data_IF_868668675587
#
_entry.id   IF_868668675587
#
_cell.length_a   1.000
_cell.length_b   1.000
_cell.length_c   1.000
_cell.angle_alpha   90.00
_cell.angle_beta   90.00
_cell.angle_gamma   90.00
#
_symmetry.space_group_name_H-M   'P 1'
#
loop_
_entity.id
_entity.type
_entity.pdbx_description
1 polymer ?
#
# COMPACT_ATOMS: atom_id res chain seq x y z
N UNK A 1 -20.95 -4.63 -4.96
CA UNK A 1 -18.78 -4.34 -4.55
C UNK A 1 -19.07 -2.86 -5.30
N UNK A 2 -19.43 -2.38 -6.09
CA UNK A 2 -18.82 -1.13 -6.01
C UNK A 2 -19.09 0.51 -5.29
N UNK A 3 -20.18 -0.19 -4.21
CA UNK A 3 -20.12 1.01 -3.06
C UNK A 3 -19.00 0.92 -2.21
N UNK A 4 -18.18 -0.33 -2.08
CA UNK A 4 -17.41 -0.77 -1.22
C UNK A 4 -16.09 -0.06 -1.41
N UNK A 5 -16.08 -0.32 -3.53
CA UNK A 5 -15.27 0.48 -4.07
C UNK A 5 -14.66 1.69 -3.68
N UNK A 6 -16.39 2.13 -3.82
CA UNK A 6 -16.23 4.18 -3.83
C UNK A 6 -15.62 4.22 -2.58
N UNK A 7 -16.07 3.65 -0.97
CA UNK A 7 -15.77 3.87 0.19
C UNK A 7 -13.96 4.05 0.09
N UNK A 8 -13.48 2.49 -0.29
CA UNK A 8 -11.79 2.69 -0.12
C UNK A 8 -11.45 3.74 -0.72
N UNK A 9 -12.42 4.19 -2.07
CA UNK A 9 -11.57 5.90 -2.85
C UNK A 9 -11.82 6.71 -1.69
N UNK A 10 -12.44 7.00 -0.63
CA UNK A 10 -12.37 8.07 -0.24
C UNK A 10 -11.24 7.95 0.70
N UNK A 11 -11.26 6.33 1.62
CA UNK A 11 -10.00 6.31 2.41
C UNK A 11 -8.81 6.94 1.75
N UNK A 12 -8.49 6.49 0.62
CA UNK A 12 -7.39 7.03 -0.41
C UNK A 12 -6.46 8.30 0.10
N UNK A 13 -8.02 8.98 -0.57
CA UNK A 13 -8.07 10.24 -0.12
C UNK A 13 -7.67 11.06 1.32
N UNK A 14 -8.22 10.61 2.47
CA UNK A 14 -8.15 10.62 3.46
C UNK A 14 -6.46 10.66 4.10
N UNK A 15 -5.92 9.34 3.33
CA UNK A 15 -4.45 8.84 3.79
C UNK A 15 -3.65 9.59 3.19
N UNK A 16 -3.93 10.28 2.03
CA UNK A 16 -2.80 11.29 1.39
C UNK A 16 -2.99 12.55 1.86
N UNK A 17 -4.47 13.32 2.14
CA UNK A 17 -4.45 14.41 2.77
C UNK A 17 -3.79 14.50 4.50
N UNK A 18 -4.14 13.37 5.30
CA UNK A 18 -2.96 13.12 6.57
C UNK A 18 -1.60 13.19 6.15
N UNK A 19 -0.85 12.43 4.99
CA UNK A 19 0.34 12.61 4.78
C UNK A 19 1.05 13.61 4.37
N UNK A 20 0.19 14.67 3.52
CA UNK A 20 0.48 15.58 3.05
C UNK A 20 0.81 16.48 4.42
N UNK A 21 -0.66 16.63 5.36
CA UNK A 21 -0.55 17.45 6.39
C UNK A 21 0.46 16.83 7.40
N UNK A 22 1.23 16.09 7.44
CA UNK A 22 2.14 15.64 8.19
C UNK A 22 3.53 16.29 7.62
N UNK A 23 3.66 15.96 6.58
CA UNK A 23 4.17 16.63 5.98
C UNK A 23 4.57 17.99 6.09
N UNK A 24 3.45 19.06 5.89
CA UNK A 24 3.64 20.47 6.13
C UNK A 24 3.55 20.75 7.81
N UNK A 25 3.56 19.62 8.70
CA UNK A 25 3.85 20.42 9.93
C UNK A 25 4.93 20.08 10.33
N UNK A 26 5.57 18.74 9.64
CA UNK A 26 7.02 18.33 10.62
C UNK A 26 7.77 18.74 9.64
N UNK A 27 8.17 19.55 8.10
CA UNK A 27 8.91 19.53 7.37
C UNK A 27 9.67 17.85 6.91
N UNK A 28 9.28 17.04 7.53
CA UNK A 28 10.07 15.49 7.64
C UNK A 28 9.05 14.67 6.92
N UNK A 29 8.97 13.82 5.83
CA UNK A 29 8.27 13.15 5.11
C UNK A 29 8.54 11.90 6.40
N UNK A 30 7.29 11.57 7.35
CA UNK A 30 8.07 10.22 7.77
C UNK A 30 7.78 9.14 6.53
N UNK A 31 8.76 8.83 6.05
CA UNK A 31 8.81 7.62 4.75
C UNK A 31 8.20 6.43 5.06
N UNK A 32 8.39 5.80 6.20
CA UNK A 32 7.21 4.26 6.60
C UNK A 32 6.05 4.61 6.70
N UNK A 33 5.29 6.26 6.74
CA UNK A 33 4.03 6.30 6.52
C UNK A 33 3.62 6.04 5.27
N UNK A 34 4.21 6.56 4.29
CA UNK A 34 4.24 7.01 2.82
C UNK A 34 4.19 5.07 2.44
N UNK A 35 5.13 4.38 2.59
CA UNK A 35 5.45 3.29 2.54
C UNK A 35 4.28 2.73 2.51
N UNK A 36 3.67 2.74 3.80
CA UNK A 36 2.62 2.11 4.29
C UNK A 36 1.21 2.37 3.60
N UNK A 37 0.72 3.20 3.23
CA UNK A 37 0.15 3.54 2.17
C UNK A 37 -0.14 3.40 1.01
N UNK A 38 1.00 3.14 0.45
CA UNK A 38 1.46 2.78 -0.88
C UNK A 38 1.35 1.00 -1.35
N UNK A 39 1.67 0.45 0.18
CA UNK A 39 1.19 -0.66 0.03
C UNK A 39 -0.21 -1.65 0.56
N UNK A 40 -1.32 -0.33 1.06
CA UNK A 40 -2.83 -0.18 1.36
C UNK A 40 -3.16 -0.20 0.15
N UNK A 41 -2.66 1.11 -0.56
CA UNK A 41 -3.10 1.34 -2.23
C UNK A 41 -3.02 0.31 -3.13
N UNK A 42 -2.20 -0.41 -2.62
CA UNK A 42 -2.36 -1.83 -3.90
C UNK A 42 -3.06 -3.10 -3.19
N UNK A 43 -2.93 -3.27 -1.88
CA UNK A 43 -3.46 -4.12 -1.31
C UNK A 43 -4.95 -4.23 -1.84
N UNK A 44 -6.11 -2.72 -1.84
CA UNK A 44 -7.20 -2.58 -2.52
C UNK A 44 -7.27 -2.64 -3.74
N UNK A 45 -6.29 -2.33 -5.18
CA UNK A 45 -6.60 -2.72 -6.16
C UNK A 45 -6.54 -4.35 -6.61
N UNK A 46 -5.79 -5.01 -5.49
CA UNK A 46 -5.86 -6.69 -5.50
C UNK A 46 -7.52 -6.98 -4.94
N UNK A 47 -7.56 -6.45 -3.98
CA UNK A 47 -9.32 -6.56 -2.75
C UNK A 47 -10.84 -6.61 -4.46
N UNK A 48 -10.45 -5.35 -5.24
CA UNK A 48 -11.54 -5.27 -6.17
C UNK A 48 -11.17 -5.85 -6.90
N UNK A 49 -10.12 -6.82 -7.15
CA UNK A 49 -10.06 -7.33 -8.47
C UNK A 49 -10.87 -9.00 -8.27
N UNK A 50 -12.19 -9.32 -9.07
CA UNK A 50 -13.44 -10.21 -9.13
C UNK A 50 -12.76 -11.66 -9.35
N UNK A 51 -12.17 -12.34 -8.17
CA UNK A 51 -11.53 -13.59 -8.97
C UNK A 51 -12.55 -14.46 -9.59
N UNK A 52 -13.74 -14.47 -9.12
CA UNK A 52 -15.05 -15.67 -9.98
C UNK A 52 -14.87 -15.24 -11.42
N UNK A 53 -14.00 -14.12 -12.31
CA UNK A 53 -14.23 -14.12 -13.52
C UNK A 53 -12.51 -14.00 -14.31
N UNK A 54 -11.98 -14.18 -12.98
CA UNK A 54 -10.18 -14.36 -13.53
C UNK A 54 -9.71 -15.83 -13.64
N UNK A 55 -9.48 -15.84 -14.64
CA UNK A 55 -8.37 -17.05 -14.59
C UNK A 55 -7.19 -17.68 -14.20
N UNK A 56 -7.22 -18.53 -13.13
CA UNK A 56 -5.94 -19.30 -12.13
C UNK A 56 -4.52 -18.41 -12.65
N UNK A 57 -4.07 -17.60 -13.95
CA UNK A 57 -2.96 -16.91 -14.12
C UNK A 57 -2.74 -15.28 -13.07
N UNK A 58 -4.20 -14.90 -13.17
CA UNK A 58 -4.60 -13.50 -12.54
C UNK A 58 -4.31 -14.28 -10.72
N UNK A 59 -4.47 -15.10 -10.07
CA UNK A 59 -4.46 -15.61 -8.79
C UNK A 59 -3.14 -15.50 -8.89
N UNK A 60 -2.44 -16.13 -9.43
CA UNK A 60 -1.00 -16.32 -9.59
C UNK A 60 -0.33 -15.33 -9.53
N UNK A 61 -0.57 -14.15 -10.25
CA UNK A 61 -0.10 -12.85 -10.71
C UNK A 61 -0.50 -11.89 -9.38
N UNK A 62 -1.53 -12.40 -8.25
CA UNK A 62 -1.82 -11.54 -7.17
C UNK A 62 -0.74 -11.82 -6.22
N UNK A 63 -0.57 -13.27 -6.15
CA UNK A 63 -0.18 -13.90 -4.88
C UNK A 63 1.58 -13.55 -5.35
N UNK A 64 2.16 -13.27 -6.53
CA UNK A 64 3.66 -12.72 -6.68
C UNK A 64 3.39 -11.14 -6.60
N UNK A 65 2.40 -10.78 -6.57
CA UNK A 65 2.24 -9.29 -6.24
C UNK A 65 2.43 -9.14 -4.71
N UNK A 66 1.83 -9.78 -3.89
CA UNK A 66 2.30 -9.95 -2.76
C UNK A 66 3.36 -10.38 -1.77
N UNK A 67 3.72 -10.98 -2.56
CA UNK A 67 5.00 -11.29 -2.14
C UNK A 67 5.94 -10.55 -2.42
N UNK A 68 6.32 -9.87 -3.33
CA UNK A 68 7.05 -8.58 -4.47
C UNK A 68 7.23 -7.55 -3.30
N UNK A 69 5.74 -7.12 -2.64
CA UNK A 69 5.74 -6.27 -1.89
C UNK A 69 6.09 -6.49 -0.34
N UNK A 70 6.16 -7.68 0.36
CA UNK A 70 6.07 -8.01 1.25
C UNK A 70 8.37 -8.24 1.61
N UNK A 71 8.49 -8.45 0.47
CA UNK A 71 10.01 -8.72 0.39
C UNK A 71 10.45 -6.93 0.19
N UNK A 72 9.91 -6.47 -0.33
CA UNK A 72 10.18 -4.79 -0.80
C UNK A 72 10.19 -4.31 0.36
N UNK A 73 8.99 -4.25 1.39
CA UNK A 73 9.23 -4.39 3.25
C UNK A 73 9.96 -4.64 4.12
N UNK A 74 10.59 -5.64 3.79
CA UNK A 74 11.43 -6.32 4.77
C UNK A 74 12.53 -6.63 4.19
N UNK A 75 13.10 -5.57 2.92
CA UNK A 75 14.49 -5.15 2.72
C UNK A 75 14.62 -3.85 3.36
N UNK A 76 13.74 -2.97 2.93
CA UNK A 76 13.48 -1.35 3.84
C UNK A 76 13.63 -1.38 5.06
N UNK A 77 12.87 -2.21 5.77
CA UNK A 77 12.55 -2.74 7.23
C UNK A 77 14.31 -2.87 7.79
N UNK A 78 14.91 -4.23 7.17
CA UNK A 78 16.46 -4.44 7.13
C UNK A 78 17.19 -3.42 7.00
N UNK A 79 17.18 -2.70 5.87
CA UNK A 79 18.43 -1.60 5.79
C UNK A 79 18.05 -0.13 6.54
N UNK A 80 16.98 0.14 6.44
CA UNK A 80 16.28 1.16 7.87
C UNK A 80 16.87 0.74 9.19
N UNK A 81 16.73 -0.67 9.57
CA UNK A 81 17.51 -1.15 10.63
C UNK A 81 18.84 -0.49 10.97
N UNK A 82 19.55 -0.53 10.01
CA UNK A 82 20.97 -0.57 9.83
C UNK A 82 21.86 1.09 10.35
N UNK A 83 20.48 1.72 10.17
CA UNK A 83 21.43 3.02 10.97
C UNK A 83 21.24 3.08 12.47
N UNK A 84 22.70 2.18 13.32
CA UNK A 84 23.13 2.77 14.34
C UNK A 84 23.85 4.60 14.29
N UNK A 85 23.40 5.36 15.26
CA UNK A 85 24.31 6.45 14.95
C UNK A 85 25.78 6.21 15.69
#
# INVERSE_FOLDING_TARGET
FEIFGLFLNVLIALEILENITAYLRKHVVQVELVIVTSLIAVARKIIILNLDKTGGLEIIGLALAILSLSISYWIIRRTTAKKPH
#
